data_IF_325313097626
#
_entry.id   IF_325313097626
#
_cell.length_a   1.000
_cell.length_b   1.000
_cell.length_c   1.000
_cell.angle_alpha   90.00
_cell.angle_beta   90.00
_cell.angle_gamma   90.00
#
_symmetry.space_group_name_H-M   'P 1'
#
loop_
_entity.id
_entity.type
_entity.pdbx_description
1 polymer ?
#
# COMPACT_ATOMS: atom_id res chain seq x y z
N UNK A 1 26.65 2.43 16.04
CA UNK A 1 25.82 1.64 15.93
C UNK A 1 24.67 0.77 16.08
N UNK A 2 23.29 1.70 16.15
CA UNK A 2 22.48 1.34 17.25
C UNK A 2 21.89 0.00 16.66
N UNK A 3 21.48 -0.95 17.85
CA UNK A 3 20.84 -1.80 16.95
C UNK A 3 19.15 -1.97 16.90
N UNK A 4 18.98 -2.06 15.48
CA UNK A 4 17.88 -2.14 15.39
C UNK A 4 17.33 -3.40 15.93
N UNK A 5 16.23 -2.99 16.63
CA UNK A 5 15.67 -4.26 17.36
C UNK A 5 15.18 -5.45 16.41
N UNK A 6 15.09 -6.47 16.91
CA UNK A 6 14.92 -7.69 16.03
C UNK A 6 13.13 -7.78 15.20
N UNK A 7 12.89 -6.65 14.86
CA UNK A 7 11.17 -6.87 14.47
C UNK A 7 11.48 -6.79 12.76
N UNK A 8 10.99 -8.51 12.38
CA UNK A 8 10.78 -8.24 10.98
C UNK A 8 10.10 -7.40 10.13
N UNK A 9 10.67 -6.67 9.03
CA UNK A 9 9.82 -5.41 8.15
C UNK A 9 8.49 -6.22 8.09
N UNK A 10 7.59 -5.46 8.00
CA UNK A 10 6.07 -5.69 7.62
C UNK A 10 5.34 -4.98 6.68
N UNK A 11 5.48 -5.31 5.67
CA UNK A 11 4.32 -4.40 4.13
C UNK A 11 3.01 -5.06 4.34
N UNK A 12 2.18 -4.17 3.69
CA UNK A 12 1.02 -4.22 3.76
C UNK A 12 0.35 -3.73 2.15
N UNK A 13 -0.54 -4.87 1.50
CA UNK A 13 -1.37 -4.50 0.52
C UNK A 13 -2.69 -4.38 0.92
N UNK A 14 -3.00 -2.62 0.51
CA UNK A 14 -4.59 -2.79 1.19
C UNK A 14 -5.39 -3.06 0.05
N UNK A 15 -6.52 -3.33 0.14
CA UNK A 15 -7.84 -3.30 -0.85
C UNK A 15 -8.14 -1.52 -1.27
N UNK A 16 -8.13 -1.70 -2.43
CA UNK A 16 -8.99 -0.20 -3.23
C UNK A 16 -9.93 -0.40 -2.91
N UNK A 17 -10.66 0.91 -2.57
CA UNK A 17 -11.93 1.32 -2.33
C UNK A 17 -12.40 2.11 -3.14
N UNK A 18 -11.51 2.62 -4.37
CA UNK A 18 -12.13 3.95 -5.26
C UNK A 18 -13.36 3.90 -6.02
N UNK A 19 -13.37 2.93 -6.53
CA UNK A 19 -14.31 2.14 -7.32
C UNK A 19 -14.37 0.77 -7.56
N UNK A 20 -15.45 0.45 -9.00
CA UNK A 20 -15.13 -1.15 -8.89
C UNK A 20 -14.69 -1.80 -10.34
N UNK A 21 -13.81 -0.75 -10.58
CA UNK A 21 -13.11 -0.98 -12.39
C UNK A 21 -11.95 -1.15 -11.69
N UNK A 22 -10.97 -0.49 -10.61
CA UNK A 22 -10.02 -0.45 -10.22
C UNK A 22 -9.29 -1.76 -9.34
N UNK A 23 -8.96 -2.64 -10.17
CA UNK A 23 -8.57 -4.00 -10.45
C UNK A 23 -7.03 -4.00 -10.33
N UNK A 24 -6.27 -3.25 -10.27
CA UNK A 24 -4.68 -3.19 -9.78
C UNK A 24 -4.56 -3.69 -8.43
N UNK A 25 -3.20 -4.11 -8.50
CA UNK A 25 -2.66 -3.98 -7.09
C UNK A 25 -0.95 -3.29 -7.04
N UNK A 26 -0.20 -2.92 -5.77
CA UNK A 26 0.65 -2.10 -6.15
C UNK A 26 1.55 -3.52 -5.93
N UNK A 27 1.64 -4.59 -5.69
CA UNK A 27 2.26 -5.58 -5.99
C UNK A 27 1.88 -6.73 -6.51
N UNK A 28 2.57 -7.54 -7.63
CA UNK A 28 2.11 -8.71 -7.96
C UNK A 28 2.78 -9.89 -7.32
N UNK A 29 1.48 -11.51 -7.25
CA UNK A 29 2.05 -12.60 -7.07
C UNK A 29 3.99 -12.10 -6.82
N UNK A 30 4.32 -12.22 -7.78
CA UNK A 30 6.08 -12.12 -8.02
C UNK A 30 6.65 -11.35 -7.38
N UNK A 31 6.74 -10.13 -7.07
CA UNK A 31 6.90 -9.14 -6.10
C UNK A 31 7.07 -9.96 -4.46
N UNK A 32 5.69 -9.94 -4.80
CA UNK A 32 5.48 -10.38 -2.77
C UNK A 32 6.87 -11.79 -2.81
N UNK A 33 6.55 -12.90 -3.35
CA UNK A 33 7.80 -13.59 -3.36
C UNK A 33 9.16 -13.89 -3.07
N UNK A 34 9.72 -12.35 -3.91
CA UNK A 34 11.00 -11.97 -3.49
C UNK A 34 11.16 -10.97 -2.45
N UNK A 35 9.84 -10.00 -1.60
CA UNK A 35 9.88 -9.92 -0.21
C UNK A 35 10.03 -10.71 0.67
N UNK A 36 9.10 -11.72 0.46
CA UNK A 36 9.12 -12.95 1.09
C UNK A 36 10.62 -13.82 1.49
N UNK A 37 10.81 -13.64 0.10
CA UNK A 37 12.46 -14.45 0.59
C UNK A 37 13.30 -13.73 0.87
N UNK A 38 13.05 -12.20 1.42
CA UNK A 38 13.88 -11.55 1.68
C UNK A 38 14.03 -11.26 3.13
N UNK A 39 12.92 -11.98 3.74
CA UNK A 39 12.67 -12.18 5.56
C UNK A 39 11.72 -11.34 5.53
N UNK A 40 10.82 -10.19 4.22
CA UNK A 40 9.84 -9.21 4.72
C UNK A 40 9.01 -9.99 4.85
N UNK A 41 7.63 -9.45 5.72
CA UNK A 41 6.29 -9.96 6.09
C UNK A 41 5.88 -9.21 4.92
N UNK A 42 4.65 -9.93 4.57
CA UNK A 42 4.09 -9.34 3.70
C UNK A 42 2.34 -9.65 4.11
N UNK A 43 1.79 -8.78 4.39
CA UNK A 43 0.08 -8.40 4.93
C UNK A 43 -0.66 -8.31 3.28
N UNK A 44 -1.50 -8.66 3.29
CA UNK A 44 -2.63 -8.42 2.35
C UNK A 44 -4.15 -8.44 2.81
N UNK A 45 -5.05 -7.66 2.68
CA UNK A 45 -6.18 -7.50 2.93
C UNK A 45 -7.08 -8.66 1.65
N UNK A 46 -7.86 -8.84 2.48
CA UNK A 46 -9.09 -9.44 1.43
C UNK A 46 -9.57 -8.83 0.53
N UNK A 47 -9.56 -9.36 -1.25
CA UNK A 47 -10.25 -8.29 -2.04
C UNK A 47 -10.83 -9.08 -3.03
N UNK A 48 -11.98 -9.18 -3.27
CA UNK A 48 -13.11 -9.76 -4.64
C UNK A 48 -13.01 -9.14 -6.06
N UNK A 49 -11.82 -7.89 -6.12
CA UNK A 49 -11.97 -7.23 -7.69
C UNK A 49 -10.35 -6.92 -7.90
N UNK A 50 -9.33 -7.20 -7.00
CA UNK A 50 -8.25 -7.57 -7.28
C UNK A 50 -7.50 -8.58 -8.85
N UNK A 51 -6.85 -8.11 -9.51
CA UNK A 51 -6.40 -8.55 -10.77
C UNK A 51 -6.08 -9.73 -10.69
N UNK A 52 -5.11 -10.35 -9.78
CA UNK A 52 -4.66 -11.20 -8.94
C UNK A 52 -5.58 -12.16 -8.01
N UNK A 53 -6.27 -13.31 -8.09
CA UNK A 53 -6.61 -14.17 -6.81
C UNK A 53 -5.73 -14.03 -5.72
N UNK A 54 -6.60 -14.09 -4.95
CA UNK A 54 -5.71 -13.52 -3.14
C UNK A 54 -4.65 -15.09 -3.02
N UNK A 55 -5.40 -16.45 -3.84
CA UNK A 55 -4.78 -17.89 -3.25
C UNK A 55 -3.21 -17.92 -4.10
N UNK A 56 -3.25 -16.79 -4.78
CA UNK A 56 -1.79 -16.29 -5.53
C UNK A 56 -0.54 -15.70 -4.52
N UNK A 57 -1.12 -14.83 -3.72
CA UNK A 57 -0.51 -14.00 -3.06
C UNK A 57 -0.32 -15.31 -1.71
N UNK A 58 -1.03 -15.99 -1.20
CA UNK A 58 -1.37 -16.38 -0.02
C UNK A 58 -0.06 -17.98 -0.48
N UNK A 59 -0.22 -18.54 -1.79
CA UNK A 59 1.15 -19.37 -2.32
C UNK A 59 2.24 -19.00 -2.41
N UNK A 60 2.65 -17.92 -2.11
CA UNK A 60 3.94 -16.97 -2.33
C UNK A 60 4.31 -16.14 -0.51
N UNK A 61 3.25 -17.03 0.43
CA UNK A 61 3.99 -16.42 1.70
C UNK A 61 3.28 -15.25 1.65
N UNK A 62 1.90 -14.47 1.27
CA UNK A 62 1.35 -13.54 1.98
C UNK A 62 0.36 -13.81 3.08
N UNK A 63 0.42 -13.30 4.22
CA UNK A 63 -0.66 -13.63 5.19
C UNK A 63 -1.92 -12.49 5.01
N UNK A 64 -3.27 -13.21 5.37
CA UNK A 64 -4.31 -12.58 4.53
C UNK A 64 -4.89 -12.50 6.07
N UNK A 65 -4.74 -10.43 6.26
CA UNK A 65 -5.57 -10.11 7.42
C UNK A 65 -6.35 -8.85 7.20
N UNK A 66 -7.14 -8.52 7.56
CA UNK A 66 -8.22 -7.19 7.21
C UNK A 66 -7.60 -5.73 8.24
N UNK A 67 -6.88 -6.13 9.48
CA UNK A 67 -6.31 -4.91 9.99
C UNK A 67 -4.96 -5.16 9.44
N UNK A 68 -4.03 -4.14 9.22
CA UNK A 68 -2.58 -3.60 8.90
C UNK A 68 -2.01 -2.70 9.58
N UNK A 69 -2.24 -2.51 10.99
CA UNK A 69 -1.74 -1.85 12.12
C UNK A 69 -0.49 -2.35 12.60
N UNK A 70 0.02 -3.92 12.17
CA UNK A 70 1.32 -4.68 12.26
C UNK A 70 2.24 -3.86 11.24
N UNK A 71 2.16 -3.32 9.84
CA UNK A 71 2.71 -3.16 8.89
C UNK A 71 3.49 -1.46 8.95
N UNK A 72 4.50 -1.24 8.80
CA UNK A 72 5.37 -0.26 8.97
C UNK A 72 4.67 0.74 7.77
N UNK A 73 4.76 -0.24 6.29
CA UNK A 73 4.10 0.39 4.54
C UNK A 73 3.63 -0.24 4.90
N UNK A 74 2.36 0.47 4.17
CA UNK A 74 0.98 0.42 3.85
C UNK A 74 1.26 0.80 2.15
N UNK A 75 0.93 0.01 1.38
CA UNK A 75 0.72 0.26 -0.06
C UNK A 75 -0.50 0.02 -0.35
N UNK A 76 -1.01 1.01 -1.48
CA UNK A 76 -2.22 1.05 -2.41
C UNK A 76 -1.74 1.73 -4.20
N UNK A 77 -2.52 1.42 -4.57
CA UNK A 77 -2.74 1.56 -6.20
C UNK A 77 -3.07 3.57 -6.25
N UNK A 78 -4.01 3.54 -5.58
CA UNK A 78 -4.90 5.26 -5.90
C UNK A 78 -4.88 5.70 -4.08
N UNK A 79 -4.74 6.77 -3.58
CA UNK A 79 -5.37 7.38 -2.37
C UNK A 79 -5.72 6.86 -1.38
N UNK A 80 -5.88 6.85 -0.38
CA UNK A 80 -6.87 6.41 1.11
C UNK A 80 -7.32 7.77 1.46
N UNK A 81 -8.93 7.43 1.47
CA UNK A 81 -9.91 8.13 2.04
C UNK A 81 -8.66 9.07 3.74
N UNK A 82 -8.85 9.90 3.63
CA UNK A 82 -8.27 10.55 5.75
C UNK A 82 -9.11 9.75 6.39
N UNK A 83 -10.09 8.96 6.61
CA UNK A 83 -10.69 8.65 7.47
C UNK A 83 -10.36 6.91 7.75
N UNK A 84 -9.85 6.21 6.73
CA UNK A 84 -9.16 5.06 6.74
C UNK A 84 -7.63 5.05 6.63
N UNK A 85 -7.41 6.09 7.51
CA UNK A 85 -5.51 6.29 7.62
C UNK A 85 -4.90 6.07 8.89
N UNK A 86 -4.52 4.91 8.82
CA UNK A 86 -3.77 4.27 10.48
C UNK A 86 -2.95 5.27 10.81
N UNK A 87 -2.85 5.89 12.21
CA UNK A 87 -2.14 6.96 12.44
C UNK A 87 -0.63 6.40 12.66
N UNK A 88 0.23 7.40 12.44
CA UNK A 88 1.67 6.74 12.44
C UNK A 88 2.34 5.61 11.77
N UNK A 89 1.29 5.72 10.69
CA UNK A 89 2.23 4.67 9.50
C UNK A 89 2.59 5.29 7.93
N UNK A 90 3.23 4.52 7.38
CA UNK A 90 3.75 4.94 6.22
C UNK A 90 3.26 4.52 4.90
N UNK A 91 2.66 5.75 4.11
CA UNK A 91 2.24 4.83 2.83
C UNK A 91 2.83 5.60 1.53
N UNK A 92 2.60 4.41 0.81
CA UNK A 92 3.14 4.67 -0.52
C UNK A 92 1.90 4.61 -1.85
N UNK A 93 1.76 5.57 -2.56
CA UNK A 93 0.37 5.04 -3.42
C UNK A 93 0.76 6.18 -4.44
N UNK A 94 -0.04 6.00 -5.41
CA UNK A 94 -0.27 6.74 -6.40
C UNK A 94 -1.07 7.90 -5.91
N UNK A 95 -0.55 9.25 -5.73
CA UNK A 95 -1.47 10.24 -5.39
C UNK A 95 -2.58 10.80 -6.84
N UNK A 96 -1.90 10.32 -7.90
CA UNK A 96 -2.19 11.41 -8.97
C UNK A 96 -2.92 13.10 -9.04
N UNK A 97 -1.96 13.40 -7.95
CA UNK A 97 -1.67 14.74 -7.39
C UNK A 97 -0.71 16.53 -8.83
N UNK A 98 -0.25 15.73 -9.90
CA UNK A 98 0.39 15.97 -10.90
C UNK A 98 -0.20 17.40 -11.27
N UNK A 99 -1.56 17.54 -10.90
CA UNK A 99 -2.24 18.84 -11.54
C UNK A 99 -2.86 19.87 -10.32
N UNK A 100 -1.83 19.19 -9.13
CA UNK A 100 -2.04 20.95 -8.25
C UNK A 100 -3.77 20.76 -7.73
N UNK A 101 -4.42 20.30 -8.11
CA UNK A 101 -5.62 20.41 -7.89
C UNK A 101 -6.11 20.40 -5.98
N UNK A 102 -6.56 21.45 -6.45
CA UNK A 102 -6.78 22.26 -4.80
C UNK A 102 -7.57 21.22 -3.71
N UNK A 103 -8.59 20.44 -4.01
CA UNK A 103 -9.06 18.78 -3.17
C UNK A 103 -8.14 18.22 -2.93
N UNK A 104 -7.05 17.90 -3.03
CA UNK A 104 -5.88 17.44 -2.64
C UNK A 104 -5.10 18.01 -1.24
N UNK A 105 -5.14 19.20 -1.01
CA UNK A 105 -4.95 20.36 0.32
C UNK A 105 -5.04 19.70 1.49
N UNK A 106 -6.63 18.99 2.07
CA UNK A 106 -6.65 18.71 3.02
C UNK A 106 -5.82 17.54 2.92
N UNK A 107 -5.59 16.20 2.77
CA UNK A 107 -4.67 15.14 2.25
C UNK A 107 -3.26 15.76 2.47
N UNK A 108 -2.93 16.69 2.10
CA UNK A 108 -1.70 16.82 2.90
C UNK A 108 -1.59 17.39 4.05
N UNK A 109 -2.52 18.19 4.32
CA UNK A 109 -2.36 18.71 5.65
C UNK A 109 -2.77 17.60 7.04
N UNK A 110 -3.41 16.67 6.64
CA UNK A 110 -3.54 15.68 7.24
C UNK A 110 -1.98 14.30 7.62
N UNK A 111 -1.72 14.61 6.43
CA UNK A 111 -0.36 13.57 6.36
C UNK A 111 0.37 14.31 7.21
N UNK A 112 0.92 15.82 6.98
CA UNK A 112 1.93 16.34 7.66
C UNK A 112 1.57 16.04 9.11
N UNK A 113 0.37 16.08 9.71
CA UNK A 113 -0.10 15.55 11.20
C UNK A 113 0.23 14.67 11.35
N UNK A 114 -0.05 13.14 10.78
CA UNK A 114 -0.33 12.23 11.25
C UNK A 114 0.35 10.76 10.36
N UNK A 115 1.28 10.79 9.82
CA UNK A 115 1.68 9.78 8.81
C UNK A 115 2.96 10.15 7.67
N UNK A 116 3.59 9.10 7.66
CA UNK A 116 4.76 9.52 6.97
C UNK A 116 4.25 8.96 5.38
N UNK A 117 4.39 9.69 4.49
CA UNK A 117 4.23 9.47 2.58
C UNK A 117 5.39 9.35 2.10
N UNK A 118 5.64 8.36 1.21
CA UNK A 118 6.42 8.21 0.76
C UNK A 118 6.15 7.93 -0.77
N UNK A 119 5.94 8.78 -1.79
CA UNK A 119 5.51 9.02 -2.83
C UNK A 119 6.03 8.65 -3.95
N UNK A 120 6.36 7.92 -4.79
CA UNK A 120 7.68 7.64 -5.72
C UNK A 120 6.59 7.81 -7.21
N UNK A 121 7.21 9.21 -7.99
CA UNK A 121 6.97 9.55 -8.85
C UNK A 121 6.59 7.75 -9.94
N UNK A 122 6.29 6.95 -10.11
CA UNK A 122 6.39 6.51 -11.27
C UNK A 122 5.41 6.73 -12.39
N UNK A 123 5.99 6.85 -13.75
CA UNK A 123 5.37 7.53 -14.54
C UNK A 123 4.57 6.13 -14.90
N UNK A 124 3.66 5.95 -15.21
CA UNK A 124 2.72 5.32 -16.13
C UNK A 124 1.78 5.84 -17.04
N UNK A 125 2.70 5.78 -18.11
CA UNK A 125 2.41 6.32 -19.77
C UNK A 125 0.69 5.84 -19.72
N UNK A 126 -0.41 6.76 -19.18
CA UNK A 126 -1.74 6.37 -20.02
C UNK A 126 -1.69 6.47 -21.75
N UNK A 127 -1.06 5.12 -22.24
CA UNK A 127 -1.07 5.13 -23.58
C UNK A 127 -2.58 4.46 -23.92
N UNK A 128 -3.67 5.31 -24.10
CA UNK A 128 -4.84 5.05 -24.84
C UNK A 128 -4.82 5.63 -25.87
#
# INVERSE_FOLDING_TARGET
>A
MTASDGQTPCLAIRRETINAWERRAPLTPVHVKKLVKKGIRVLIQPSNRRAFPIQDYVAVGAIVQEDLSEAQLIMSVKAVPIQELIPEKTYAFFSHTIKAQTENMPLLDAVLHRVSIHSKFLHAEEDF
#
